data_IF_629819189932
#
_entry.id   IF_629819189932
#
_cell.length_a   1.000
_cell.length_b   1.000
_cell.length_c   1.000
_cell.angle_alpha   90.00
_cell.angle_beta   90.00
_cell.angle_gamma   90.00
#
_symmetry.space_group_name_H-M   'P 1'
#
loop_
_entity.id
_entity.type
_entity.pdbx_description
1 polymer ?
2 polymer ?
3 non-polymer ?
4 non-polymer ?
5 water ?
#
# COMPACT_ATOMS: atom_id res chain seq x y z
N UNK A 1 10.66 9.17 15.43
CA UNK A 1 10.83 9.92 14.20
C UNK A 1 10.84 9.03 12.96
N UNK A 2 11.01 7.73 13.17
CA UNK A 2 10.99 6.80 12.04
C UNK A 2 9.56 6.41 11.69
N UNK A 3 9.40 5.85 10.50
CA UNK A 3 8.12 5.36 10.04
C UNK A 3 7.54 4.29 10.97
N UNK A 4 8.42 3.44 11.48
CA UNK A 4 8.02 2.32 12.34
C UNK A 4 7.49 2.81 13.67
N UNK A 5 8.15 3.82 14.23
CA UNK A 5 7.73 4.39 15.51
C UNK A 5 6.42 5.15 15.36
N UNK A 6 6.25 5.81 14.22
CA UNK A 6 5.02 6.56 14.02
C UNK A 6 3.84 5.61 13.88
N UNK A 7 4.04 4.49 13.21
CA UNK A 7 2.96 3.53 13.06
C UNK A 7 2.65 2.89 14.41
N UNK A 8 3.69 2.67 15.21
CA UNK A 8 3.50 2.17 16.57
C UNK A 8 2.58 3.10 17.36
N UNK A 9 2.84 4.40 17.30
CA UNK A 9 1.99 5.37 17.98
C UNK A 9 0.55 5.30 17.49
N UNK A 10 0.35 5.01 16.21
CA UNK A 10 -1.00 4.92 15.65
C UNK A 10 -1.76 3.75 16.27
N UNK A 11 -1.07 2.62 16.44
CA UNK A 11 -1.70 1.43 17.01
C UNK A 11 -2.11 1.69 18.47
N UNK A 12 -1.35 2.54 19.14
CA UNK A 12 -1.60 2.92 20.54
C UNK A 12 -2.60 4.07 20.66
N UNK A 13 -3.19 4.45 19.53
CA UNK A 13 -4.13 5.56 19.46
C UNK A 13 -3.54 6.87 19.98
N UNK A 14 -2.22 6.98 19.96
CA UNK A 14 -1.55 8.23 20.32
C UNK A 14 -1.43 9.15 19.11
N UNK A 15 -1.99 8.71 17.98
CA UNK A 15 -1.92 9.44 16.73
C UNK A 15 -2.89 8.87 15.70
N UNK A 16 -3.54 9.74 14.93
CA UNK A 16 -4.46 9.33 13.88
C UNK A 16 -3.66 8.97 12.64
N UNK A 17 -4.05 7.89 11.98
CA UNK A 17 -3.35 7.44 10.78
C UNK A 17 -3.55 8.42 9.62
N UNK A 18 -4.63 9.20 9.63
CA UNK A 18 -4.81 10.22 8.58
C UNK A 18 -3.74 11.31 8.70
N UNK A 19 -3.07 11.38 9.85
CA UNK A 19 -2.08 12.44 10.10
C UNK A 19 -0.65 12.03 9.79
N UNK A 20 -0.46 10.82 9.26
CA UNK A 20 0.87 10.43 8.85
C UNK A 20 0.82 9.98 7.40
N UNK A 21 1.94 10.09 6.70
CA UNK A 21 2.02 9.54 5.34
C UNK A 21 2.23 8.03 5.48
N UNK A 22 1.27 7.24 5.04
CA UNK A 22 1.40 5.82 5.30
C UNK A 22 2.44 5.17 4.41
N UNK A 23 2.91 5.87 3.38
CA UNK A 23 3.91 5.34 2.46
C UNK A 23 5.34 5.58 2.97
N UNK A 24 5.58 6.72 3.62
CA UNK A 24 6.96 6.97 4.11
C UNK A 24 7.08 7.40 5.58
N UNK A 25 5.97 7.75 6.21
CA UNK A 25 6.01 8.17 7.61
C UNK A 25 6.14 9.68 7.81
N UNK A 26 6.27 10.44 6.73
CA UNK A 26 6.29 11.91 6.85
C UNK A 26 5.06 12.46 7.57
N UNK A 27 5.26 13.52 8.36
CA UNK A 27 4.16 14.18 9.02
C UNK A 27 3.59 15.27 8.12
N UNK A 28 4.28 15.54 7.02
CA UNK A 28 3.85 16.59 6.11
C UNK A 28 2.81 16.08 5.11
N UNK A 29 1.67 15.64 5.64
CA UNK A 29 0.57 15.11 4.84
C UNK A 29 -0.07 16.22 4.01
N UNK A 30 -0.25 16.00 2.72
CA UNK A 30 -0.91 17.02 1.91
C UNK A 30 -2.18 16.56 1.25
N UNK A 31 -2.44 15.25 1.28
CA UNK A 31 -3.71 14.72 0.81
C UNK A 31 -3.97 13.36 1.47
N UNK A 32 -5.18 12.85 1.32
CA UNK A 32 -5.48 11.50 1.80
C UNK A 32 -5.02 10.49 0.75
N UNK A 33 -4.36 9.41 1.17
CA UNK A 33 -4.01 8.32 0.26
C UNK A 33 -5.27 7.85 -0.46
N UNK A 34 -5.19 7.64 -1.78
CA UNK A 34 -6.45 7.35 -2.47
C UNK A 34 -6.97 5.92 -2.28
N UNK A 35 -6.13 4.99 -1.85
CA UNK A 35 -6.58 3.58 -1.77
C UNK A 35 -6.86 3.12 -0.34
N UNK A 36 -6.05 3.58 0.61
CA UNK A 36 -6.20 3.12 2.00
C UNK A 36 -6.34 4.29 2.95
N UNK A 37 -6.97 4.06 4.09
CA UNK A 37 -7.10 5.14 5.06
C UNK A 37 -5.71 5.57 5.57
N UNK A 38 -5.45 6.88 5.59
CA UNK A 38 -4.13 7.37 5.96
C UNK A 38 -3.72 8.53 5.05
N UNK A 39 -2.66 9.24 5.45
CA UNK A 39 -2.21 10.40 4.69
C UNK A 39 -1.17 10.10 3.64
N UNK A 40 -0.87 11.12 2.85
CA UNK A 40 0.13 11.00 1.82
C UNK A 40 0.87 12.33 1.75
N UNK A 41 2.19 12.29 1.74
CA UNK A 41 2.99 13.51 1.59
C UNK A 41 3.25 13.84 0.11
N UNK A 42 3.81 15.02 -0.15
CA UNK A 42 4.08 15.44 -1.54
C UNK A 42 5.09 14.51 -2.27
N UNK A 43 6.13 14.06 -1.57
CA UNK A 43 7.10 13.14 -2.16
C UNK A 43 6.41 11.86 -2.65
N UNK A 44 5.52 11.33 -1.81
CA UNK A 44 4.91 10.07 -2.16
C UNK A 44 3.82 10.24 -3.21
N UNK A 45 3.14 11.39 -3.18
CA UNK A 45 2.19 11.74 -4.24
C UNK A 45 2.90 11.75 -5.59
N UNK A 46 4.09 12.33 -5.60
CA UNK A 46 4.88 12.39 -6.82
C UNK A 46 5.39 11.04 -7.26
N UNK A 47 5.84 10.25 -6.30
CA UNK A 47 6.30 8.91 -6.62
C UNK A 47 5.12 8.11 -7.20
N UNK A 48 3.94 8.26 -6.59
CA UNK A 48 2.73 7.56 -7.06
C UNK A 48 2.40 7.99 -8.50
N UNK A 49 2.44 9.29 -8.76
CA UNK A 49 2.15 9.78 -10.10
C UNK A 49 3.08 9.19 -11.15
N UNK A 50 4.33 8.96 -10.78
CA UNK A 50 5.32 8.46 -11.73
C UNK A 50 5.41 6.95 -11.83
N UNK A 51 5.02 6.26 -10.77
CA UNK A 51 5.38 4.84 -10.60
C UNK A 51 4.24 3.88 -10.39
N UNK A 52 3.09 4.38 -9.96
CA UNK A 52 2.00 3.50 -9.53
C UNK A 52 1.48 2.62 -10.67
N UNK A 53 1.55 3.12 -11.90
CA UNK A 53 1.04 2.37 -13.04
C UNK A 53 2.12 2.02 -14.05
N UNK A 54 3.36 1.94 -13.57
CA UNK A 54 4.43 1.31 -14.32
C UNK A 54 4.28 -0.21 -14.26
N UNK A 55 4.42 -0.89 -15.40
CA UNK A 55 4.25 -2.34 -15.46
C UNK A 55 5.48 -3.08 -15.98
N UNK A 56 5.69 -4.28 -15.47
CA UNK A 56 6.76 -5.16 -15.95
C UNK A 56 6.24 -6.05 -17.07
N UNK A 57 7.11 -6.85 -17.68
CA UNK A 57 6.64 -7.67 -18.80
C UNK A 57 5.87 -8.91 -18.33
N UNK A 58 5.85 -9.13 -17.02
CA UNK A 58 5.04 -10.20 -16.46
C UNK A 58 3.58 -9.79 -16.36
N UNK A 59 3.28 -8.57 -16.78
CA UNK A 59 1.93 -8.05 -16.68
C UNK A 59 1.58 -7.45 -15.33
N UNK A 60 2.53 -7.46 -14.39
CA UNK A 60 2.24 -6.91 -13.07
C UNK A 60 2.88 -5.54 -12.88
N UNK A 61 2.29 -4.76 -11.98
CA UNK A 61 2.85 -3.47 -11.64
C UNK A 61 4.27 -3.65 -11.13
N UNK A 62 5.12 -2.66 -11.38
CA UNK A 62 6.53 -2.80 -11.10
C UNK A 62 6.83 -2.73 -9.61
N UNK A 63 6.04 -1.94 -8.89
CA UNK A 63 6.32 -1.68 -7.48
C UNK A 63 5.13 -1.86 -6.55
N UNK A 64 5.41 -1.72 -5.26
CA UNK A 64 4.42 -1.85 -4.20
C UNK A 64 3.25 -0.86 -4.36
N UNK A 65 2.04 -1.37 -4.18
CA UNK A 65 0.83 -0.56 -4.29
C UNK A 65 0.80 0.56 -3.25
N UNK A 66 1.39 0.31 -2.10
CA UNK A 66 1.34 1.28 -1.01
C UNK A 66 2.48 2.32 -1.10
N UNK A 67 3.72 1.87 -1.25
CA UNK A 67 4.86 2.79 -1.17
C UNK A 67 5.48 3.14 -2.53
N UNK A 68 5.10 2.39 -3.57
CA UNK A 68 5.60 2.59 -4.94
C UNK A 68 7.10 2.33 -5.05
N UNK A 69 7.60 1.48 -4.16
CA UNK A 69 8.96 0.99 -4.23
C UNK A 69 9.00 -0.47 -3.82
N UNK A 70 9.99 -0.82 -3.00
CA UNK A 70 10.18 -2.18 -2.52
C UNK A 70 11.26 -2.86 -3.34
N UNK A 71 11.98 -3.79 -2.73
CA UNK A 71 13.00 -4.54 -3.45
C UNK A 71 12.46 -5.91 -3.81
N UNK A 72 11.61 -6.42 -2.94
CA UNK A 72 11.01 -7.74 -3.09
C UNK A 72 9.54 -7.55 -2.84
N UNK A 73 8.69 -8.02 -3.75
CA UNK A 73 7.26 -7.82 -3.59
C UNK A 73 6.45 -9.11 -3.77
N UNK A 74 5.27 -9.13 -3.15
CA UNK A 74 4.27 -10.18 -3.34
C UNK A 74 3.32 -9.76 -4.43
N UNK A 75 2.93 -10.71 -5.28
CA UNK A 75 2.05 -10.41 -6.40
C UNK A 75 0.65 -10.96 -6.12
N UNK A 76 -0.37 -10.22 -6.53
CA UNK A 76 -1.75 -10.64 -6.32
C UNK A 76 -2.09 -11.86 -7.18
N UNK A 77 -2.78 -12.84 -6.61
CA UNK A 77 -3.05 -14.04 -7.35
C UNK A 77 -4.36 -13.95 -8.09
N UNK A 78 -5.08 -12.85 -7.87
CA UNK A 78 -6.31 -12.62 -8.61
C UNK A 78 -5.97 -12.48 -10.07
N UNK A 79 -6.53 -13.37 -10.88
CA UNK A 79 -6.20 -13.39 -12.29
C UNK A 79 -6.68 -12.11 -12.99
N UNK A 80 -7.43 -11.28 -12.26
CA UNK A 80 -7.92 -10.00 -12.77
C UNK A 80 -7.21 -8.78 -12.14
N UNK A 81 -6.20 -9.02 -11.31
CA UNK A 81 -5.51 -7.93 -10.61
C UNK A 81 -4.01 -8.02 -10.85
N UNK A 82 -3.38 -6.88 -11.09
CA UNK A 82 -1.97 -6.85 -11.41
C UNK A 82 -1.13 -6.20 -10.32
N UNK A 83 -1.66 -6.11 -9.10
CA UNK A 83 -0.97 -5.39 -8.01
C UNK A 83 0.11 -6.19 -7.25
N UNK A 84 1.02 -5.44 -6.62
CA UNK A 84 2.11 -5.98 -5.82
C UNK A 84 2.17 -5.22 -4.49
N UNK A 85 2.69 -5.89 -3.46
CA UNK A 85 2.88 -5.30 -2.12
C UNK A 85 4.22 -5.72 -1.58
N UNK A 86 4.97 -4.78 -1.01
CA UNK A 86 6.27 -5.15 -0.46
C UNK A 86 6.16 -5.67 0.97
N UNK A 87 7.10 -6.51 1.36
CA UNK A 87 7.09 -7.08 2.69
C UNK A 87 7.13 -6.03 3.79
N UNK A 88 7.90 -4.96 3.57
CA UNK A 88 8.03 -3.94 4.60
C UNK A 88 6.68 -3.29 4.95
N UNK A 89 5.96 -2.83 3.92
CA UNK A 89 4.66 -2.20 4.09
C UNK A 89 3.66 -3.17 4.71
N UNK A 90 3.67 -4.41 4.25
CA UNK A 90 2.72 -5.38 4.78
C UNK A 90 2.96 -5.64 6.26
N UNK A 91 4.20 -5.88 6.64
CA UNK A 91 4.43 -6.26 8.03
C UNK A 91 4.29 -5.07 8.95
N UNK A 92 4.41 -3.87 8.38
CA UNK A 92 4.26 -2.67 9.18
C UNK A 92 2.81 -2.30 9.37
N UNK A 93 2.06 -2.23 8.27
CA UNK A 93 0.70 -1.73 8.33
C UNK A 93 -0.32 -2.81 8.67
N UNK A 94 -0.06 -4.06 8.27
CA UNK A 94 -0.98 -5.13 8.64
C UNK A 94 -0.53 -5.65 10.01
N UNK A 95 0.67 -6.20 10.06
CA UNK A 95 1.22 -6.66 11.33
C UNK A 95 2.37 -7.62 11.07
N UNK A 96 3.23 -7.83 12.07
CA UNK A 96 4.43 -8.64 11.78
C UNK A 96 4.08 -10.09 11.47
N UNK A 97 4.68 -10.66 10.44
CA UNK A 97 4.39 -12.04 10.06
C UNK A 97 3.32 -12.14 9.00
N UNK A 98 2.60 -11.04 8.78
CA UNK A 98 1.52 -11.04 7.80
C UNK A 98 2.02 -11.33 6.40
N UNK A 99 3.21 -10.84 6.06
CA UNK A 99 3.71 -11.01 4.70
C UNK A 99 4.00 -12.48 4.44
N UNK A 100 4.49 -13.19 5.45
CA UNK A 100 4.86 -14.59 5.19
C UNK A 100 3.61 -15.46 5.11
N UNK A 101 2.54 -15.05 5.78
CA UNK A 101 1.27 -15.77 5.66
C UNK A 101 0.74 -15.59 4.26
N UNK A 102 0.90 -14.38 3.75
CA UNK A 102 0.39 -14.08 2.43
C UNK A 102 1.20 -14.81 1.36
N UNK A 103 2.52 -14.90 1.56
CA UNK A 103 3.38 -15.59 0.58
C UNK A 103 3.02 -17.08 0.54
N UNK A 104 2.66 -17.62 1.69
CA UNK A 104 2.31 -19.03 1.78
C UNK A 104 0.94 -19.29 1.15
N UNK A 105 0.01 -18.36 1.34
CA UNK A 105 -1.34 -18.49 0.79
C UNK A 105 -1.33 -18.70 -0.71
N UNK A 106 -2.05 -19.71 -1.18
CA UNK A 106 -2.04 -19.98 -2.61
C UNK A 106 -3.41 -20.50 -3.05
N UNK A 107 -4.12 -19.70 -3.87
CA UNK A 107 -3.69 -18.38 -4.34
C UNK A 107 -4.03 -17.28 -3.33
N UNK A 108 -3.37 -16.14 -3.49
CA UNK A 108 -3.51 -15.03 -2.56
C UNK A 108 -4.22 -13.88 -3.24
N UNK A 109 -5.35 -13.45 -2.69
CA UNK A 109 -5.96 -12.19 -3.12
C UNK A 109 -5.38 -11.03 -2.33
N UNK A 110 -4.88 -10.03 -3.04
CA UNK A 110 -4.21 -8.93 -2.36
C UNK A 110 -5.19 -8.07 -1.54
N UNK A 111 -4.65 -7.09 -0.81
CA UNK A 111 -5.45 -6.25 0.07
C UNK A 111 -6.39 -5.31 -0.67
N UNK A 112 -6.13 -5.06 -1.95
CA UNK A 112 -7.10 -4.31 -2.74
C UNK A 112 -8.24 -5.21 -3.25
N UNK A 113 -7.98 -6.50 -3.36
CA UNK A 113 -8.93 -7.49 -3.91
C UNK A 113 -9.77 -8.19 -2.85
N UNK A 114 -9.17 -8.35 -1.67
CA UNK A 114 -9.77 -9.12 -0.59
C UNK A 114 -11.11 -8.58 -0.11
N UNK A 115 -12.04 -9.48 0.16
CA UNK A 115 -13.35 -9.04 0.64
C UNK A 115 -13.34 -8.47 2.06
N UNK A 116 -12.41 -8.92 2.91
CA UNK A 116 -12.41 -8.41 4.27
C UNK A 116 -12.20 -6.89 4.27
N UNK A 117 -11.28 -6.41 3.43
CA UNK A 117 -11.11 -4.97 3.27
C UNK A 117 -10.35 -4.23 4.37
N UNK A 118 -10.21 -4.83 5.54
CA UNK A 118 -9.40 -4.23 6.59
C UNK A 118 -8.45 -5.28 7.16
N UNK A 119 -7.18 -4.89 7.27
CA UNK A 119 -6.10 -5.79 7.61
C UNK A 119 -5.16 -5.06 8.54
N UNK A 120 -5.22 -5.36 9.84
CA UNK A 120 -4.50 -4.53 10.80
C UNK A 120 -4.88 -3.06 10.62
N UNK A 121 -3.88 -2.20 10.40
CA UNK A 121 -4.12 -0.78 10.21
C UNK A 121 -4.47 -0.44 8.77
N UNK A 122 -4.37 -1.43 7.89
CA UNK A 122 -4.58 -1.23 6.46
C UNK A 122 -6.06 -1.39 6.13
N UNK A 123 -6.71 -0.29 5.78
CA UNK A 123 -8.14 -0.26 5.55
C UNK A 123 -8.42 0.31 4.17
N UNK A 124 -8.97 -0.52 3.29
CA UNK A 124 -9.23 -0.08 1.91
C UNK A 124 -10.41 0.88 1.92
N UNK A 125 -10.29 2.01 1.22
CA UNK A 125 -11.36 2.99 1.17
C UNK A 125 -12.53 2.45 0.34
N UNK A 126 -13.81 2.74 0.87
CA UNK A 126 -14.91 2.18 0.09
C UNK A 126 -15.03 2.87 -1.27
N UNK A 127 -14.53 4.04 -1.30
CA UNK A 127 -14.64 4.83 -2.52
C UNK A 127 -13.32 5.01 -3.27
N UNK A 128 -12.45 4.01 -3.23
CA UNK A 128 -11.18 4.12 -3.94
C UNK A 128 -11.31 4.43 -5.44
N UNK A 129 -12.35 3.92 -6.14
CA UNK A 129 -12.31 4.32 -7.56
C UNK A 129 -12.55 5.82 -7.74
N UNK A 130 -13.41 6.41 -6.92
CA UNK A 130 -13.62 7.86 -6.97
C UNK A 130 -12.35 8.60 -6.57
N UNK A 131 -11.68 8.11 -5.53
CA UNK A 131 -10.44 8.78 -5.13
C UNK A 131 -9.37 8.73 -6.21
N UNK A 132 -9.29 7.62 -6.95
CA UNK A 132 -8.34 7.54 -8.07
C UNK A 132 -8.71 8.51 -9.20
N UNK A 133 -10.01 8.60 -9.50
CA UNK A 133 -10.50 9.56 -10.48
C UNK A 133 -10.06 10.98 -10.09
N UNK A 134 -10.24 11.34 -8.82
CA UNK A 134 -9.84 12.66 -8.33
C UNK A 134 -8.33 12.88 -8.36
N UNK A 135 -7.58 11.84 -8.00
CA UNK A 135 -6.12 11.89 -7.97
C UNK A 135 -5.56 12.19 -9.34
N UNK A 136 -6.11 11.57 -10.37
CA UNK A 136 -5.53 11.70 -11.68
C UNK A 136 -6.24 12.80 -12.48
N UNK A 137 -7.13 13.52 -11.82
CA UNK A 137 -7.85 14.61 -12.44
C UNK A 137 -6.96 15.78 -12.71
N UNK A 138 -7.41 16.53 -13.68
CA UNK A 138 -6.62 17.37 -14.51
C UNK A 138 -5.83 18.33 -13.67
N UNK B 1 1.32 -16.35 -2.30
CA UNK B 1 1.60 -15.33 -3.32
C UNK B 1 2.92 -15.60 -4.00
N UNK B 2 2.95 -15.43 -5.31
CA UNK B 2 4.21 -15.37 -6.03
C UNK B 2 4.99 -14.12 -5.61
N UNK B 3 6.32 -14.21 -5.63
CA UNK B 3 7.15 -13.07 -5.26
C UNK B 3 8.01 -12.70 -6.46
N UNK B 4 8.53 -11.48 -6.46
CA UNK B 4 9.50 -11.09 -7.46
C UNK B 4 10.39 -10.01 -6.92
N UNK B 5 11.58 -9.91 -7.52
CA UNK B 5 12.47 -8.78 -7.26
C UNK B 5 12.06 -7.63 -8.18
N UNK B 6 12.16 -6.41 -7.69
CA UNK B 6 11.80 -5.28 -8.52
C UNK B 6 13.01 -4.79 -9.31
N UNK B 7 14.20 -5.14 -8.84
CA UNK B 7 15.43 -4.68 -9.49
C UNK B 7 15.59 -5.29 -10.88
X LIG C 1 -5.42 -7.90 -6.07
X LIG D 1 5.76 -0.99 0.15
X LIG E 1 5.43 10.08 2.14
X LIG F 1 -11.50 -12.49 1.67
X LIG F 1 -11.37 -11.29 2.49
X LIG F 1 -10.37 -13.37 1.97
X LIG F 1 -12.76 -13.14 2.00
X LIG F 1 -11.51 -12.13 0.25
#
# INVERSE_FOLDING_TARGET
>A
GSRERLVYEVRQKCRNIEDICISCGSLNVTLEHPLFVGGMCQNCKNCFLECAYQYDDDGYQSYCTICCGGRRVLMCGNNNCCRCFCVECVDLLVGPGAAQAAIKEDPWNCYMCGHKGTYGLLRRREDWPSRLQMFFAN
>B
ARTKQTA
>C hetero
1 ZN ZN
>D hetero
1 ZN ZN
>E hetero
1 ZN ZN
>F hetero
1 SO4 S O1 O2 O3 O4
#
